data_IF_443438663476
#
_entry.id   IF_443438663476
#
_cell.length_a   1.000
_cell.length_b   1.000
_cell.length_c   1.000
_cell.angle_alpha   90.00
_cell.angle_beta   90.00
_cell.angle_gamma   90.00
#
_symmetry.space_group_name_H-M   'P 1'
#
loop_
_entity.id
_entity.type
_entity.pdbx_description
1 polymer ?
#
# COMPACT_ATOMS: atom_id res chain seq x y z
N UNK A 1 2.78 -12.48 6.45
CA UNK A 1 3.40 -12.63 8.06
C UNK A 1 3.19 -11.84 8.22
N UNK A 2 2.35 -10.88 9.71
CA UNK A 2 1.52 -10.03 10.28
C UNK A 2 2.19 -9.25 10.69
N UNK A 3 3.22 -8.06 9.75
CA UNK A 3 4.81 -7.72 10.51
C UNK A 3 4.29 -6.26 11.94
N UNK A 4 2.82 -6.20 12.27
CA UNK A 4 2.12 -5.73 13.21
C UNK A 4 1.51 -6.59 14.01
N UNK A 5 1.85 -6.49 15.23
CA UNK A 5 0.98 -7.48 16.15
C UNK A 5 0.58 -5.99 17.13
N UNK A 6 -0.96 -6.77 17.55
CA UNK A 6 -1.55 -5.63 18.42
C UNK A 6 -1.93 -6.17 20.10
N UNK A 7 -1.70 -5.54 20.89
CA UNK A 7 -1.40 -6.47 21.98
C UNK A 7 -1.81 -5.11 23.50
N UNK A 8 -2.81 -5.13 23.98
CA UNK A 8 -3.54 -4.05 25.02
C UNK A 8 -3.60 -2.52 24.34
N UNK A 9 -4.37 -2.28 23.15
CA UNK A 9 -4.21 -1.20 22.38
C UNK A 9 -2.85 -0.83 21.77
N UNK A 10 -1.69 -1.49 21.67
CA UNK A 10 -0.28 -0.60 21.44
C UNK A 10 0.46 -1.46 20.07
N UNK A 11 0.50 -0.89 19.09
CA UNK A 11 0.89 -1.27 18.46
C UNK A 11 3.25 -1.78 18.51
N UNK A 12 3.37 -3.09 18.05
CA UNK A 12 4.30 -3.13 18.31
C UNK A 12 5.19 -3.38 16.68
N UNK A 13 5.50 -2.47 16.51
CA UNK A 13 6.50 -3.20 15.12
C UNK A 13 7.66 -3.98 15.42
N UNK A 14 7.93 -4.87 14.78
CA UNK A 14 9.19 -5.98 14.68
C UNK A 14 10.19 -4.97 14.53
N UNK A 15 11.48 -5.32 14.62
CA UNK A 15 12.19 -4.74 14.87
C UNK A 15 13.26 -5.60 13.19
N UNK A 16 12.64 -5.00 11.86
CA UNK A 16 12.45 -5.64 10.82
C UNK A 16 11.16 -4.99 9.15
N UNK A 17 10.29 -4.34 10.41
CA UNK A 17 9.13 -4.02 9.46
C UNK A 17 9.56 -2.54 8.54
N UNK A 18 9.34 -2.98 7.17
CA UNK A 18 9.49 -1.58 6.40
C UNK A 18 8.48 -0.61 7.24
N UNK A 19 8.80 0.99 8.00
CA UNK A 19 8.33 2.11 8.45
C UNK A 19 7.68 2.03 7.09
N UNK A 20 5.81 1.80 7.36
CA UNK A 20 5.15 2.12 6.60
C UNK A 20 5.16 3.28 6.68
N UNK A 21 5.29 4.46 5.70
CA UNK A 21 5.73 5.68 5.97
C UNK A 21 3.67 6.04 6.02
N UNK A 22 3.85 6.73 7.04
CA UNK A 22 2.29 7.13 6.98
C UNK A 22 1.97 8.34 6.44
N UNK A 23 2.21 8.65 5.95
CA UNK A 23 1.63 9.44 4.43
C UNK A 23 0.65 8.91 3.35
N UNK A 24 -0.48 9.39 3.91
CA UNK A 24 -1.50 8.84 3.12
C UNK A 24 -2.09 9.79 1.57
N UNK A 25 -1.65 9.37 0.10
CA UNK A 25 -1.83 9.29 -0.30
C UNK A 25 -3.50 9.73 -0.62
N UNK A 26 -3.89 11.05 -1.24
CA UNK A 26 -5.63 11.17 -1.29
C UNK A 26 -5.99 11.75 -3.07
N UNK A 27 -6.40 10.85 -3.73
CA UNK A 27 -6.87 11.13 -4.61
C UNK A 27 -8.68 11.79 -5.01
N UNK A 28 -8.95 12.33 -5.46
CA UNK A 28 -10.35 13.32 -5.59
C UNK A 28 -11.05 13.63 -6.87
N UNK A 29 -12.26 13.05 -7.15
CA UNK A 29 -13.11 13.09 -8.60
C UNK A 29 -14.56 13.86 -8.14
N UNK A 30 -14.54 15.08 -8.31
CA UNK A 30 -16.47 15.29 -7.38
C UNK A 30 -16.42 15.10 -6.05
N UNK A 31 -17.50 14.40 -6.00
CA UNK A 31 -17.90 13.39 -4.36
C UNK A 31 -17.68 12.09 -4.17
N UNK A 32 -16.49 11.73 -4.81
CA UNK A 32 -16.07 10.72 -4.46
C UNK A 32 -14.04 10.85 -4.19
N UNK A 33 -14.09 10.31 -3.57
CA UNK A 33 -12.07 10.56 -3.05
C UNK A 33 -11.80 8.73 -2.16
N UNK A 34 -10.38 8.65 -2.48
CA UNK A 34 -9.61 7.55 -2.36
C UNK A 34 -8.28 7.82 -1.28
N UNK A 35 -8.56 7.59 0.01
CA UNK A 35 -7.18 7.19 0.74
C UNK A 35 -6.72 6.67 0.92
N UNK A 36 -5.23 6.32 0.20
CA UNK A 36 -4.46 5.30 0.21
C UNK A 36 -3.19 5.64 0.61
N UNK A 37 -2.39 4.11 1.49
CA UNK A 37 -1.02 4.54 1.46
C UNK A 37 0.07 5.48 0.44
N UNK A 38 1.37 5.05 0.31
CA UNK A 38 2.16 5.34 -0.39
C UNK A 38 2.48 4.80 -1.85
N UNK A 39 1.91 3.12 -1.45
CA UNK A 39 1.90 2.49 -2.20
C UNK A 39 0.88 2.39 -3.30
N UNK A 40 -0.30 2.93 -2.59
CA UNK A 40 -1.32 3.03 -3.34
C UNK A 40 -2.25 2.12 -2.46
N UNK A 41 -2.32 1.37 -1.92
CA UNK A 41 -3.19 0.63 -0.79
C UNK A 41 -3.67 1.03 -0.02
N UNK A 42 -5.11 0.13 0.42
CA UNK A 42 -6.07 0.64 1.20
C UNK A 42 -5.79 -0.84 2.06
N UNK A 43 -4.90 -0.30 3.35
CA UNK A 43 -4.70 -1.74 4.22
C UNK A 43 -5.94 -1.65 5.30
N UNK A 44 -5.94 -3.21 5.79
CA UNK A 44 -7.15 -3.50 7.36
C UNK A 44 -6.04 -2.76 8.20
N UNK A 45 -4.74 -2.53 8.36
CA UNK A 45 -3.88 -2.06 9.33
C UNK A 45 -4.33 -0.80 9.77
N UNK A 46 -4.57 0.08 11.06
CA UNK A 46 -4.12 1.51 10.97
C UNK A 46 -5.33 2.05 11.35
N UNK A 47 -5.46 3.57 11.50
CA UNK A 47 -6.08 4.55 12.03
C UNK A 47 -7.72 4.50 11.30
N UNK A 48 -7.71 3.02 10.30
CA UNK A 48 -8.94 3.03 9.60
C UNK A 48 -9.33 3.93 8.93
N UNK A 49 -8.93 4.78 8.04
CA UNK A 49 -8.85 6.10 7.53
C UNK A 49 -9.17 5.58 5.85
N UNK A 50 -7.89 4.77 5.55
CA UNK A 50 -7.43 4.13 4.18
C UNK A 50 -9.33 3.85 3.57
N UNK A 51 -8.96 3.90 2.50
CA UNK A 51 -10.44 3.61 1.94
C UNK A 51 -11.04 4.41 0.24
N UNK A 52 -11.99 3.58 -0.41
CA UNK A 52 -12.88 4.83 -1.47
C UNK A 52 -13.98 5.33 -0.57
N UNK A 53 -14.66 6.35 -1.00
CA UNK A 53 -15.59 7.02 -0.23
C UNK A 53 -16.24 7.63 -1.30
N UNK A 54 -17.89 7.84 -1.03
CA UNK A 54 -18.73 8.31 -2.26
C UNK A 54 -19.52 9.12 -1.20
N UNK A 55 -20.29 10.45 -1.27
CA UNK A 55 -21.06 11.38 -0.60
C UNK A 55 -20.80 11.07 0.69
N UNK A 56 -19.66 10.74 1.55
CA UNK A 56 -19.20 10.38 2.64
C UNK A 56 -19.70 9.08 2.93
N UNK A 57 -19.68 7.99 2.37
CA UNK A 57 -19.94 7.07 2.94
C UNK A 57 -18.57 6.15 2.24
N UNK A 58 -18.32 4.86 2.86
CA UNK A 58 -17.16 4.26 2.61
C UNK A 58 -17.44 3.43 1.95
N UNK A 59 -17.12 2.94 0.31
CA UNK A 59 -17.91 1.96 -0.30
C UNK A 59 -16.28 1.14 -0.60
N UNK A 60 -15.18 0.96 -0.42
CA UNK A 60 -13.85 0.06 -0.04
C UNK A 60 -13.20 0.54 0.90
N UNK A 61 -12.69 -0.59 1.68
CA UNK A 61 -12.18 -0.48 2.97
C UNK A 61 -10.90 -1.50 3.11
N UNK A 62 -10.75 -1.94 2.15
CA UNK A 62 -9.31 -3.11 1.94
C UNK A 62 -8.86 -3.21 -0.02
N UNK A 63 -8.07 -2.83 -0.08
CA UNK A 63 -7.28 -3.23 -1.49
C UNK A 63 -6.08 -3.13 -1.79
N UNK A 64 -5.14 -4.09 -1.68
CA UNK A 64 -3.75 -4.60 -1.69
C UNK A 64 -3.51 -5.65 -2.98
N UNK A 65 -2.30 -4.55 -3.30
CA UNK A 65 -1.03 -5.46 -4.72
C UNK A 65 -0.08 -6.36 -4.01
N UNK A 66 -0.24 -7.12 -4.06
CA UNK A 66 0.84 -8.44 -3.26
C UNK A 66 1.43 -9.24 -4.68
N UNK A 67 2.82 -10.16 -4.32
CA UNK A 67 3.35 -10.29 -5.18
C UNK A 67 4.15 -11.88 -4.95
N UNK A 68 3.58 -13.00 -5.21
CA UNK A 68 3.94 -13.76 -4.45
C UNK A 68 3.33 -14.16 -3.04
N UNK A 69 2.49 -13.23 -2.77
CA UNK A 69 1.45 -13.40 -1.05
C UNK A 69 2.70 -12.56 -0.43
N UNK A 70 3.37 -11.45 -1.03
CA UNK A 70 4.31 -10.59 -0.66
C UNK A 70 4.18 -9.01 -0.96
N UNK A 71 3.67 -8.05 0.23
CA UNK A 71 4.03 -7.17 0.06
C UNK A 71 5.12 -6.14 -1.06
N UNK A 72 4.84 -5.18 -2.16
CA UNK A 72 5.94 -4.45 -2.95
C UNK A 72 6.85 -4.08 -1.92
N UNK A 73 7.59 -3.93 -3.19
CA UNK A 73 8.85 -2.75 -1.80
C UNK A 73 8.61 -1.29 -2.83
N UNK A 74 8.50 -0.11 -2.32
CA UNK A 74 8.59 1.21 -2.95
C UNK A 74 9.48 1.42 -3.67
N UNK A 75 9.53 1.89 -4.66
CA UNK A 75 10.68 2.82 -5.67
C UNK A 75 10.35 4.15 -6.08
N UNK A 76 9.01 4.70 -6.26
CA UNK A 76 8.62 5.87 -6.36
C UNK A 76 7.07 5.91 -6.13
N UNK A 77 6.36 7.07 -5.32
CA UNK A 77 4.88 7.36 -5.71
C UNK A 77 5.15 9.03 -5.85
N UNK A 78 4.23 9.22 -7.19
CA UNK A 78 4.24 10.34 -7.70
C UNK A 78 2.30 10.45 -7.80
N UNK A 79 2.18 11.80 -7.46
CA UNK A 79 0.44 12.51 -7.86
C UNK A 79 0.47 13.32 -9.13
N UNK A 80 0.19 13.02 -10.20
CA UNK A 80 -0.16 13.90 -11.31
C UNK A 80 -0.59 15.47 -10.52
N UNK A 81 0.15 15.95 -11.17
CA UNK A 81 -0.37 17.85 -10.68
C UNK A 81 -1.84 18.72 -10.23
N UNK A 82 -2.69 17.70 -11.34
CA UNK A 82 -4.07 17.95 -11.11
C UNK A 82 -4.57 17.09 -10.14
N UNK A 83 -3.96 16.42 -9.29
CA UNK A 83 -4.62 15.13 -8.61
C UNK A 83 -5.38 14.19 -9.51
N UNK A 84 -5.28 13.87 -10.52
CA UNK A 84 -6.25 13.00 -11.03
C UNK A 84 -5.58 11.56 -11.14
N UNK A 85 -4.46 11.63 -11.35
CA UNK A 85 -4.21 10.13 -11.18
C UNK A 85 -2.89 10.12 -10.03
N UNK A 86 -2.93 8.64 -9.86
CA UNK A 86 -1.53 8.68 -8.94
C UNK A 86 -0.64 7.53 -9.43
N UNK A 87 0.25 7.53 -9.79
CA UNK A 87 1.54 6.69 -10.25
C UNK A 87 2.44 5.81 -9.19
N UNK A 88 2.86 5.04 -9.31
CA UNK A 88 2.99 3.80 -8.06
C UNK A 88 4.37 3.08 -8.67
N UNK A 89 5.52 3.46 -8.59
CA UNK A 89 6.74 2.20 -9.07
C UNK A 89 6.97 1.88 -8.05
N UNK A 90 7.35 0.25 -8.55
CA UNK A 90 7.29 -1.08 -7.10
C UNK A 90 8.18 -1.58 -7.63
N UNK A 91 9.24 -2.47 -6.90
CA UNK A 91 9.76 -3.65 -6.66
C UNK A 91 9.50 -4.39 -5.79
N UNK A 92 10.45 -5.81 -6.39
CA UNK A 92 9.80 -7.22 -5.23
C UNK A 92 10.83 -7.41 -4.23
N UNK A 93 10.77 -8.01 -3.00
CA UNK A 93 11.80 -8.48 -2.00
C UNK A 93 12.28 -9.32 -2.66
N UNK A 94 13.01 -9.98 -1.73
CA UNK A 94 13.45 -11.56 -2.03
C UNK A 94 12.72 -12.61 -1.66
N UNK A 95 12.06 -13.20 -3.12
CA UNK A 95 11.20 -14.15 -2.89
C UNK A 95 11.61 -15.61 -2.68
N UNK A 96 10.74 -16.38 -1.76
CA UNK A 96 11.64 -17.52 -2.02
C UNK A 96 10.69 -18.62 -1.84
N UNK A 97 10.71 -19.36 -2.64
CA UNK A 97 10.28 -21.16 -2.17
C UNK A 97 10.94 -22.11 -1.15
N UNK A 98 10.46 -22.27 -0.06
CA UNK A 98 10.73 -23.00 1.08
C UNK A 98 12.76 -22.13 1.19
N UNK A 99 13.20 -22.88 1.55
CA UNK A 99 14.78 -22.12 1.92
C UNK A 99 15.55 -21.62 0.09
N UNK A 100 14.88 -22.02 -0.86
CA UNK A 100 15.39 -21.65 -2.26
C UNK A 100 14.93 -20.44 -2.70
N UNK A 101 15.67 -19.33 -2.82
CA UNK A 101 15.88 -17.79 -3.11
C UNK A 101 15.46 -18.12 -5.28
N UNK A 102 14.35 -17.52 -4.95
CA UNK A 102 13.68 -18.20 -6.76
C UNK A 102 13.29 -16.43 -7.25
N UNK A 103 13.42 -15.63 -6.51
CA UNK A 103 13.19 -13.89 -7.10
C UNK A 103 14.35 -13.07 -6.29
N UNK A 104 15.39 -12.76 -6.67
CA UNK A 104 16.39 -11.60 -6.14
C UNK A 104 15.50 -10.28 -5.51
N UNK A 105 15.71 -9.92 -5.01
CA UNK A 105 15.10 -8.37 -4.39
C UNK A 105 15.57 -7.52 -5.68
N UNK A 106 14.67 -6.45 -6.12
CA UNK A 106 14.68 -5.43 -7.54
C UNK A 106 14.91 -6.13 -8.71
N UNK A 107 14.23 -7.34 -8.62
CA UNK A 107 14.32 -8.40 -10.35
C UNK A 107 13.02 -8.05 -11.12
N UNK A 108 12.14 -7.63 -10.26
CA UNK A 108 10.77 -7.35 -10.90
C UNK A 108 10.06 -5.52 -10.64
N UNK A 109 9.89 -5.14 -11.57
CA UNK A 109 9.59 -3.97 -12.02
C UNK A 109 8.03 -3.52 -11.99
N UNK A 110 7.63 -3.22 -10.96
CA UNK A 110 5.56 -2.86 -11.42
C UNK A 110 5.14 -2.08 -10.93
N UNK A 111 4.95 -1.06 -12.06
CA UNK A 111 4.37 0.53 -12.51
C UNK A 111 2.45 -0.13 -12.05
N UNK A 112 1.62 0.83 -11.20
CA UNK A 112 0.57 1.45 -11.42
C UNK A 112 0.20 2.66 -11.39
N UNK A 113 -0.87 2.76 -11.82
CA UNK A 113 -1.86 4.14 -12.22
C UNK A 113 -2.85 3.75 -10.87
N UNK A 114 -3.70 4.66 -10.44
CA UNK A 114 -4.75 4.61 -9.45
C UNK A 114 -5.35 6.00 -9.89
N UNK A 115 -7.04 5.75 -10.59
CA UNK A 115 -7.57 6.91 -11.04
C UNK A 115 -8.95 6.54 -10.14
N UNK A 116 -9.86 7.16 -9.82
CA UNK A 116 -10.80 7.57 -9.22
C UNK A 116 -12.48 8.25 -9.80
#
# INVERSE_FOLDING_TARGET
MDDVIQIDDQWYYAAGSQKTDSRNQVLKQGDTFAVLDLLGDISRTGLGEQGVYHLGTRHLSHWELLINDRRPMLLNSTMKEDNSVLMVELTTPDIHEGDRLVLPKGQLHASRSIII
#
